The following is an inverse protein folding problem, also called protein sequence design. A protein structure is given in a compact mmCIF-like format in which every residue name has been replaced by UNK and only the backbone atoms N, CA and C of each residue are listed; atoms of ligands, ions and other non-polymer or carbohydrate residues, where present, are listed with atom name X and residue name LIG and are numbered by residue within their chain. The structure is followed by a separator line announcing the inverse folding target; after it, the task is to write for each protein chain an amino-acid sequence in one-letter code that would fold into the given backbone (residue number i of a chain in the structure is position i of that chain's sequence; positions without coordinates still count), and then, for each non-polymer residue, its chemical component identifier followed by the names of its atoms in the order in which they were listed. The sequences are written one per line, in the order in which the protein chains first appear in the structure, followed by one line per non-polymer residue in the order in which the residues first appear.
data_IF_124055653635
#
_entry.id   IF_124055653635
#
_cell.length_a   1.000
_cell.length_b   1.000
_cell.length_c   1.000
_cell.angle_alpha   90.00
_cell.angle_beta   90.00
_cell.angle_gamma   90.00
#
_symmetry.space_group_name_H-M   'P 1'
#
loop_
_entity.id
_entity.type
_entity.pdbx_description
1 polymer ?
#
# COMPACT_ATOMS: atom_id res chain seq x y z
N UNK A 1 25.82 9.98 -12.17
CA UNK A 1 26.19 10.06 -11.11
C UNK A 1 25.55 9.34 -10.12
N UNK A 2 26.19 8.37 -9.25
CA UNK A 2 25.46 7.28 -8.63
C UNK A 2 24.29 7.69 -7.14
N UNK A 3 23.90 8.87 -7.04
CA UNK A 3 22.92 9.74 -6.13
C UNK A 3 22.80 9.20 -4.69
N UNK A 4 24.34 9.02 -4.61
CA UNK A 4 24.59 8.40 -3.25
C UNK A 4 24.49 9.74 -2.17
N UNK A 5 23.98 9.79 -1.13
CA UNK A 5 23.45 10.65 -0.10
C UNK A 5 24.64 10.64 1.18
N UNK A 6 25.58 11.40 1.77
CA UNK A 6 25.99 10.68 2.97
C UNK A 6 25.28 11.51 3.78
N UNK A 7 24.70 10.75 5.09
CA UNK A 7 24.21 10.98 6.38
C UNK A 7 24.54 10.47 7.53
N UNK A 8 24.74 11.43 8.45
CA UNK A 8 25.17 11.36 10.28
C UNK A 8 23.90 11.17 10.71
N UNK A 9 24.16 10.16 11.61
CA UNK A 9 22.79 10.38 13.16
C UNK A 9 23.98 9.83 14.15
N UNK A 10 23.24 10.17 15.42
CA UNK A 10 23.56 10.23 16.72
C UNK A 10 23.14 9.06 17.10
N UNK A 11 23.84 8.49 17.79
CA UNK A 11 22.87 7.05 18.79
C UNK A 11 23.42 7.08 20.14
N UNK A 12 22.53 6.99 20.84
CA UNK A 12 23.06 6.48 22.44
C UNK A 12 23.94 5.31 22.84
N UNK A 13 25.29 5.00 22.84
CA UNK A 13 25.77 3.90 23.13
C UNK A 13 26.27 3.82 24.35
N UNK A 14 25.27 3.54 25.38
CA UNK A 14 25.77 3.79 26.92
C UNK A 14 26.36 2.60 27.26
N UNK A 15 26.37 1.10 26.59
CA UNK A 15 26.86 0.02 27.17
C UNK A 15 27.91 -0.11 26.39
N UNK A 16 28.70 0.53 25.44
CA UNK A 16 29.61 0.34 24.56
C UNK A 16 30.10 -0.71 23.84
N UNK A 17 28.12 -1.00 23.16
CA UNK A 17 28.11 -2.70 22.16
C UNK A 17 28.40 -1.79 20.83
N UNK A 18 28.61 -0.63 20.29
CA UNK A 18 29.07 0.17 18.69
C UNK A 18 30.36 0.39 18.85
N UNK A 19 30.99 -0.93 18.24
CA UNK A 19 32.35 -0.41 18.00
C UNK A 19 33.03 0.30 17.01
N UNK A 20 34.09 0.74 17.11
CA UNK A 20 34.80 1.71 15.27
C UNK A 20 34.97 0.65 14.48
N UNK A 21 34.43 0.68 13.02
CA UNK A 21 34.47 -0.42 12.27
C UNK A 21 33.30 -1.19 11.90
N UNK A 22 32.67 -1.09 12.77
CA UNK A 22 31.48 -2.60 12.06
C UNK A 22 30.19 -1.59 11.24
N UNK A 23 29.40 -2.08 10.28
CA UNK A 23 28.75 -2.18 9.51
C UNK A 23 27.44 -2.41 10.22
N UNK A 24 26.45 -1.59 9.58
CA UNK A 24 24.92 -1.30 10.63
C UNK A 24 23.85 -1.45 9.93
N UNK A 25 22.92 -1.83 9.32
CA UNK A 25 21.54 -1.75 8.67
C UNK A 25 21.20 -0.64 9.82
N UNK A 26 20.37 0.66 9.60
CA UNK A 26 19.79 1.46 10.00
C UNK A 26 18.28 1.68 9.18
N UNK A 27 17.25 1.26 9.97
CA UNK A 27 16.01 1.39 8.90
C UNK A 27 15.19 2.77 10.11
N UNK A 28 15.11 3.65 9.11
CA UNK A 28 14.34 4.68 9.39
C UNK A 28 12.99 5.21 8.89
N UNK A 29 12.24 5.29 9.82
CA UNK A 29 10.56 5.35 9.44
C UNK A 29 10.49 6.76 8.93
N UNK A 30 10.32 6.67 7.84
CA UNK A 30 9.83 7.37 6.63
C UNK A 30 8.84 8.27 7.12
N UNK A 31 7.94 9.05 7.61
CA UNK A 31 6.63 9.74 8.28
C UNK A 31 5.13 8.74 8.03
N UNK A 32 4.63 8.55 9.38
CA UNK A 32 3.66 7.75 8.82
C UNK A 32 2.54 8.82 8.80
N UNK A 33 1.72 8.28 7.49
CA UNK A 33 0.59 9.00 7.01
C UNK A 33 -0.90 8.18 7.31
N UNK A 34 -1.74 8.66 8.54
CA UNK A 34 -2.52 8.01 9.41
C UNK A 34 -4.05 8.14 8.05
N UNK A 35 -3.47 8.66 7.12
CA UNK A 35 -4.93 9.00 6.29
C UNK A 35 -4.42 8.17 4.88
N UNK A 36 -3.08 7.42 4.55
CA UNK A 36 -3.00 6.45 3.69
C UNK A 36 -3.71 5.35 3.31
N UNK A 37 -4.22 5.35 1.86
CA UNK A 37 -5.11 4.22 1.77
C UNK A 37 -4.07 3.22 0.77
N UNK A 38 -4.19 2.11 1.36
CA UNK A 38 -3.80 1.08 1.61
C UNK A 38 -4.31 0.23 0.00
N UNK A 39 -4.05 -0.64 -1.24
CA UNK A 39 -4.68 -1.08 -1.84
C UNK A 39 -4.01 -2.38 -2.33
N UNK A 40 -4.94 -3.68 -1.61
CA UNK A 40 -3.86 -4.97 -2.39
C UNK A 40 -3.63 -4.76 -3.96
N UNK A 41 -2.68 -5.84 -4.35
CA UNK A 41 -2.32 -5.24 -5.69
C UNK A 41 -3.20 -5.92 -6.22
N UNK A 42 -3.93 -6.91 -6.20
CA UNK A 42 -5.09 -7.57 -6.73
C UNK A 42 -5.84 -6.98 -7.09
N UNK A 43 -5.96 -5.52 -6.76
CA UNK A 43 -7.08 -4.85 -6.93
C UNK A 43 -7.20 -3.69 -7.92
N UNK A 44 -5.89 -3.90 -8.13
CA UNK A 44 -4.96 -2.67 -9.02
C UNK A 44 -4.93 -3.08 -10.41
N UNK A 45 -5.93 -2.67 -11.43
CA UNK A 45 -5.88 -2.85 -12.73
C UNK A 45 -4.69 -1.73 -13.32
N UNK A 46 -3.80 -2.42 -14.68
CA UNK A 46 -3.28 -1.41 -15.29
C UNK A 46 -3.51 -1.66 -16.85
N UNK A 47 -4.11 -0.36 -16.85
CA UNK A 47 -4.38 0.17 -18.35
C UNK A 47 -3.20 -0.13 -18.96
N UNK A 48 -3.80 -0.44 -20.51
CA UNK A 48 -2.57 -0.16 -21.63
C UNK A 48 -1.78 0.86 -22.14
N UNK A 49 -2.46 2.32 -21.50
CA UNK A 49 -1.88 3.60 -21.05
C UNK A 49 -0.78 3.72 -20.00
N UNK A 50 -0.36 2.62 -19.58
CA UNK A 50 0.43 2.52 -17.94
C UNK A 50 -0.07 2.82 -16.98
N UNK A 51 -1.60 3.69 -17.08
CA UNK A 51 -1.75 4.07 -15.52
C UNK A 51 -3.10 2.76 -14.76
N UNK A 52 -2.94 3.63 -13.70
CA UNK A 52 -3.70 2.14 -12.67
C UNK A 52 -4.74 2.67 -12.56
N UNK A 53 -5.76 1.90 -12.46
CA UNK A 53 -7.13 1.77 -12.16
C UNK A 53 -7.62 0.99 -11.11
N UNK A 54 -9.01 1.52 -10.45
CA UNK A 54 -9.19 0.62 -9.43
C UNK A 54 -10.83 0.60 -9.75
N UNK A 55 -11.43 -0.44 -9.45
CA UNK A 55 -12.85 -0.58 -9.57
C UNK A 55 -13.10 -0.80 -8.11
N UNK A 56 -14.25 0.44 -8.52
CA UNK A 56 -14.82 0.92 -6.65
C UNK A 56 -16.69 0.72 -6.98
N UNK A 57 -17.41 0.49 -6.20
CA UNK A 57 -18.70 0.39 -5.95
C UNK A 57 -19.48 1.84 -5.39
N UNK A 58 -20.03 2.78 -6.28
CA UNK A 58 -21.18 3.73 -6.03
C UNK A 58 -22.13 3.22 -4.58
N UNK A 59 -22.52 4.47 -4.21
CA UNK A 59 -23.84 4.15 -2.69
C UNK A 59 -24.74 3.33 -3.73
N UNK A 60 -25.19 2.83 -4.92
CA UNK A 60 -26.28 2.48 -5.40
C UNK A 60 -25.89 0.96 -6.00
N UNK A 61 -24.48 0.52 -5.18
CA UNK A 61 -23.93 -0.84 -5.63
C UNK A 61 -23.51 -0.96 -7.51
N UNK A 62 -23.18 -0.06 -7.81
CA UNK A 62 -22.83 -0.13 -9.10
C UNK A 62 -21.32 0.39 -9.09
N UNK A 63 -20.33 -0.52 -10.44
CA UNK A 63 -19.35 -1.03 -10.18
C UNK A 63 -18.69 0.62 -11.09
N UNK A 64 -18.13 1.60 -10.60
CA UNK A 64 -17.16 2.45 -11.42
C UNK A 64 -15.55 2.28 -11.60
N UNK A 65 -15.39 2.38 -12.69
CA UNK A 65 -13.52 2.38 -12.87
C UNK A 65 -12.99 3.47 -12.74
N UNK A 66 -11.95 4.41 -11.69
CA UNK A 66 -11.45 4.90 -10.61
C UNK A 66 -10.08 5.40 -11.21
N UNK A 67 -9.70 6.09 -12.18
CA UNK A 67 -7.72 5.77 -12.62
C UNK A 67 -7.37 6.56 -10.67
N UNK A 68 -6.39 5.70 -10.17
CA UNK A 68 -5.57 5.94 -9.21
C UNK A 68 -4.19 6.38 -9.24
N UNK A 69 -3.46 6.99 -8.82
CA UNK A 69 -1.75 6.97 -8.71
C UNK A 69 -1.66 6.20 -7.53
N UNK A 70 -0.66 5.45 -7.95
CA UNK A 70 0.11 4.73 -7.28
C UNK A 70 1.44 5.04 -6.51
N UNK A 71 1.46 5.09 -5.36
CA UNK A 71 2.75 5.35 -4.16
C UNK A 71 3.90 4.70 -4.32
N UNK A 72 4.25 3.99 -3.20
CA UNK A 72 5.13 3.26 -2.69
C UNK A 72 4.39 1.92 -2.33
N UNK A 73 5.07 0.87 -2.61
CA UNK A 73 4.23 -0.75 -2.19
C UNK A 73 5.06 -0.83 -0.77
N UNK A 74 3.68 -1.29 0.03
CA UNK A 74 3.97 -1.43 1.56
C UNK A 74 3.72 -3.55 1.32
N UNK A 75 4.67 -4.38 0.99
CA UNK A 75 4.23 -5.19 1.28
C UNK A 75 3.81 -5.88 0.20
N UNK A 76 2.55 -6.32 -0.10
CA UNK A 76 1.90 -6.81 -1.06
C UNK A 76 0.13 -6.10 -1.29
N UNK A 77 0.75 -4.50 -0.87
CA UNK A 77 -0.24 -2.94 -0.76
C UNK A 77 0.30 -2.29 -1.52
N UNK A 78 -0.19 -1.41 -2.64
CA UNK A 78 0.03 -0.13 -3.17
C UNK A 78 -0.80 1.13 -2.04
N UNK A 79 0.17 1.90 -2.03
CA UNK A 79 -0.26 3.03 -0.83
C UNK A 79 -0.75 3.82 -2.13
N UNK A 80 -2.28 4.50 -2.21
CA UNK A 80 -2.69 4.93 -3.31
C UNK A 80 -2.55 6.52 -2.82
N UNK A 81 -1.57 7.65 -3.80
CA UNK A 81 -1.72 8.94 -3.55
C UNK A 81 -2.61 9.87 -3.77
N UNK A 82 -3.33 9.35 -5.15
CA UNK A 82 -4.30 10.10 -5.50
C UNK A 82 -5.83 9.31 -5.95
N UNK A 83 -6.75 9.92 -6.11
CA UNK A 83 -7.77 9.59 -6.90
C UNK A 83 -8.65 8.43 -6.39
N UNK A 84 -8.15 8.51 -5.16
CA UNK A 84 -9.62 7.46 -4.04
C UNK A 84 -10.09 8.09 -3.37
N UNK A 85 -11.20 8.21 -2.50
CA UNK A 85 -11.70 9.26 -1.70
C UNK A 85 -11.86 8.17 -0.46
N UNK A 86 -11.73 8.83 0.41
CA UNK A 86 -11.79 8.31 2.06
C UNK A 86 -13.11 7.30 2.20
N UNK A 87 -13.23 6.36 3.04
CA UNK A 87 -14.18 5.31 2.56
C UNK A 87 -14.96 4.72 1.53
N UNK A 88 -13.80 4.71 0.56
CA UNK A 88 -14.52 4.37 -0.84
C UNK A 88 -14.42 2.68 -0.98
N UNK A 89 -15.60 2.15 -1.40
CA UNK A 89 -15.61 0.24 -1.72
C UNK A 89 -14.81 -0.20 -2.76
N UNK A 90 -13.37 -0.46 -2.75
CA UNK A 90 -12.67 -1.10 -3.53
C UNK A 90 -13.25 -2.65 -4.36
N UNK A 91 -13.59 -2.82 -5.00
CA UNK A 91 -12.97 -4.36 -5.67
C UNK A 91 -11.91 -5.08 -5.62
N UNK A 92 -11.42 -5.96 -4.54
CA UNK A 92 -10.73 -6.83 -4.09
C UNK A 92 -10.21 -7.93 -4.83
N UNK A 93 -11.74 -8.84 -5.64
CA UNK A 93 -11.57 -10.11 -6.41
C UNK A 93 -12.83 -10.07 -6.99
N UNK A 94 -12.99 -10.76 -8.25
CA UNK A 94 -13.71 -10.88 -8.99
C UNK A 94 -13.09 -9.78 -10.25
N UNK A 95 -12.63 -9.26 -10.28
CA UNK A 95 -12.26 -8.34 -11.58
C UNK A 95 -12.61 -8.45 -13.17
N UNK A 96 -12.26 -9.68 -13.47
CA UNK A 96 -12.27 -10.15 -14.60
C UNK A 96 -13.86 -10.47 -14.65
N UNK A 97 -14.48 -10.61 -13.93
CA UNK A 97 -15.76 -10.85 -14.19
C UNK A 97 -16.88 -9.35 -13.85
N UNK A 98 -16.55 -8.28 -12.80
CA UNK A 98 -16.78 -7.02 -12.96
C UNK A 98 -16.26 -6.17 -13.91
N UNK A 99 -17.79 -5.86 -14.45
CA UNK A 99 -17.46 -4.64 -15.59
C UNK A 99 -18.23 -3.75 -15.10
N UNK A 100 -17.48 -2.23 -14.98
CA UNK A 100 -18.21 -1.21 -15.16
C UNK A 100 -19.97 -0.44 -15.52
N UNK A 101 -20.49 -0.40 -15.26
CA UNK A 101 -21.89 -0.32 -14.92
C UNK A 101 -23.06 -1.03 -14.47
N UNK A 102 -22.18 -2.64 -14.03
CA UNK A 102 -22.88 -3.68 -13.54
C UNK A 102 -22.95 -3.67 -11.84
N UNK A 103 -24.56 -4.08 -11.84
CA UNK A 103 -24.24 -4.14 -9.99
C UNK A 103 -24.07 -5.44 -9.65
N UNK A 104 -22.81 -5.54 -8.81
CA UNK A 104 -22.30 -6.07 -8.49
C UNK A 104 -22.85 -6.94 -6.85
N UNK A 105 -23.33 -8.01 -6.55
CA UNK A 105 -23.23 -8.05 -4.70
C UNK A 105 -22.19 -8.35 -4.12
N UNK A 106 -22.29 -7.90 -2.88
CA UNK A 106 -20.79 -7.32 -2.49
C UNK A 106 -20.73 -8.58 -1.34
N UNK A 107 -19.66 -9.78 -1.60
CA UNK A 107 -19.15 -10.24 -0.80
C UNK A 107 -18.88 -9.96 -0.10
N UNK A 108 -18.30 -9.63 1.35
CA UNK A 108 -17.63 -8.70 2.11
C UNK A 108 -16.19 -9.53 1.80
N UNK A 109 -15.31 -9.36 1.11
CA UNK A 109 -13.84 -9.93 1.45
C UNK A 109 -12.93 -9.79 2.75
N UNK A 110 -12.94 -10.88 3.71
CA UNK A 110 -12.43 -11.10 4.45
C UNK A 110 -11.49 -10.41 4.59
N UNK A 111 -10.98 -9.24 5.14
CA UNK A 111 -9.95 -8.61 5.22
C UNK A 111 -8.71 -10.06 5.40
N UNK A 112 -7.79 -10.04 4.62
CA UNK A 112 -6.57 -11.35 4.97
C UNK A 112 -6.20 -10.93 6.47
N UNK A 113 -6.55 -11.43 7.84
CA UNK A 113 -6.08 -11.16 9.00
C UNK A 113 -4.30 -12.09 8.74
N UNK A 114 -3.85 -12.01 8.21
CA UNK A 114 -2.07 -12.37 8.02
C UNK A 114 -1.27 -10.99 7.66
N UNK A 115 -0.77 -10.65 8.53
CA UNK A 115 0.04 -11.49 9.83
C UNK A 115 1.02 -10.20 10.68
N UNK A 116 0.04 -9.85 11.74
CA UNK A 116 0.63 -9.02 12.57
C UNK A 116 0.85 -10.03 14.08
N UNK A 117 1.67 -11.74 13.54
CA UNK A 117 1.73 -12.32 14.88
C UNK A 117 2.92 -13.07 14.55
N UNK A 118 4.14 -12.53 14.96
CA UNK A 118 5.13 -13.43 14.96
C UNK A 118 6.15 -12.33 15.71
N UNK A 119 5.97 -12.11 16.96
CA UNK A 119 6.56 -11.57 18.04
C UNK A 119 6.42 -12.62 19.52
N UNK A 120 6.81 -13.97 19.38
CA UNK A 120 7.45 -14.84 20.39
C UNK A 120 8.42 -15.93 19.82
N UNK A 121 9.52 -15.64 20.24
CA UNK A 121 10.14 -16.65 20.96
C UNK A 121 12.01 -15.78 21.48
#
# INVERSE_FOLDING_TARGET
GTGQLALRGEFPNKDGLLLPGMYVRVTVAQGQDPAAILVPQRAVQRGSDGLAHVLVLDEQGVVQSQSVSTGAMYGSEWHITEGLKENARVLVGGLAAAVPGTKVQIRAAEAAKDTAATAKK
#
